data_IF_928041579047
#
_entry.id   IF_928041579047
#
_cell.length_a   1.000
_cell.length_b   1.000
_cell.length_c   1.000
_cell.angle_alpha   90.00
_cell.angle_beta   90.00
_cell.angle_gamma   90.00
#
_symmetry.space_group_name_H-M   'P 1'
#
loop_
_entity.id
_entity.type
_entity.pdbx_description
1 polymer ?
2 non-polymer ?
3 water ?
#
# COMPACT_ATOMS: atom_id res chain seq x y z
N UNK A 4 11.21 -13.28 16.04
CA UNK A 4 11.54 -12.83 14.68
C UNK A 4 10.72 -11.57 14.32
N UNK A 5 9.71 -11.73 13.46
CA UNK A 5 8.82 -10.64 13.10
C UNK A 5 7.39 -10.99 13.51
N UNK A 6 6.69 -10.02 14.09
CA UNK A 6 5.29 -10.19 14.49
C UNK A 6 4.40 -9.45 13.51
N UNK A 7 3.40 -10.15 12.98
CA UNK A 7 2.45 -9.53 12.04
C UNK A 7 1.11 -9.37 12.74
N UNK A 8 0.56 -8.15 12.69
CA UNK A 8 -0.81 -7.86 13.10
C UNK A 8 -1.68 -7.65 11.86
N UNK A 9 -2.69 -8.48 11.68
CA UNK A 9 -3.56 -8.39 10.50
C UNK A 9 -4.93 -7.87 10.96
N UNK A 10 -5.28 -6.67 10.51
CA UNK A 10 -6.56 -6.06 10.80
C UNK A 10 -7.50 -6.26 9.62
N UNK A 11 -8.79 -6.38 9.91
CA UNK A 11 -9.78 -6.65 8.87
C UNK A 11 -11.09 -5.97 9.26
N UNK A 12 -12.03 -5.95 8.32
CA UNK A 12 -13.33 -5.37 8.60
C UNK A 12 -14.23 -6.33 9.38
N UNK A 13 -13.91 -7.63 9.38
CA UNK A 13 -14.83 -8.66 9.85
C UNK A 13 -14.41 -9.33 11.15
N UNK A 14 -13.11 -9.40 11.45
CA UNK A 14 -12.62 -10.24 12.52
C UNK A 14 -11.75 -9.43 13.48
N UNK A 15 -11.57 -9.96 14.68
CA UNK A 15 -10.62 -9.42 15.63
C UNK A 15 -9.21 -9.40 15.04
N UNK A 16 -8.40 -8.49 15.56
CA UNK A 16 -6.99 -8.41 15.18
C UNK A 16 -6.32 -9.78 15.28
N UNK A 17 -5.64 -10.19 14.20
CA UNK A 17 -4.89 -11.44 14.20
C UNK A 17 -3.40 -11.15 14.44
N UNK A 18 -2.74 -12.03 15.20
CA UNK A 18 -1.32 -11.92 15.48
C UNK A 18 -0.64 -13.24 15.16
N UNK A 19 0.48 -13.19 14.44
CA UNK A 19 1.28 -14.39 14.26
C UNK A 19 2.67 -13.97 13.78
N UNK A 20 3.59 -14.93 13.79
CA UNK A 20 4.97 -14.64 13.44
C UNK A 20 5.20 -14.83 11.96
N UNK A 21 6.16 -14.09 11.43
CA UNK A 21 6.51 -14.18 10.02
C UNK A 21 8.01 -13.92 9.88
N UNK A 22 8.52 -14.23 8.70
CA UNK A 22 9.88 -13.92 8.31
C UNK A 22 9.84 -12.91 7.17
N UNK A 23 10.63 -11.85 7.22
CA UNK A 23 10.54 -10.82 6.16
C UNK A 23 10.91 -11.34 4.77
N UNK A 24 11.61 -12.46 4.65
CA UNK A 24 12.03 -12.95 3.33
C UNK A 24 11.13 -14.04 2.77
N UNK A 25 10.16 -14.52 3.55
CA UNK A 25 9.19 -15.45 3.02
C UNK A 25 8.22 -14.72 2.08
N UNK A 26 7.53 -15.50 1.25
CA UNK A 26 6.49 -14.91 0.42
C UNK A 26 5.32 -14.45 1.28
N UNK A 27 4.61 -13.46 0.77
CA UNK A 27 3.33 -13.02 1.34
C UNK A 27 2.35 -14.18 1.41
N UNK A 28 2.46 -15.14 0.49
CA UNK A 28 1.59 -16.33 0.52
C UNK A 28 1.62 -16.97 1.90
N UNK A 29 2.79 -17.03 2.53
CA UNK A 29 2.88 -17.63 3.86
C UNK A 29 2.05 -16.87 4.88
N UNK A 30 1.93 -15.55 4.73
CA UNK A 30 1.01 -14.80 5.59
C UNK A 30 -0.41 -15.26 5.34
N UNK A 31 -0.82 -15.31 4.07
CA UNK A 31 -2.19 -15.70 3.74
C UNK A 31 -2.55 -17.07 4.30
N UNK A 32 -1.57 -17.98 4.38
CA UNK A 32 -1.87 -19.30 4.94
C UNK A 32 -2.13 -19.23 6.43
N UNK A 33 -1.49 -18.29 7.14
CA UNK A 33 -1.84 -18.07 8.55
C UNK A 33 -3.25 -17.51 8.67
N UNK A 34 -3.61 -16.59 7.78
CA UNK A 34 -4.97 -16.01 7.81
C UNK A 34 -5.99 -17.10 7.53
N UNK A 35 -5.71 -17.98 6.57
CA UNK A 35 -6.61 -19.09 6.27
C UNK A 35 -6.81 -19.98 7.49
N UNK A 36 -5.75 -20.19 8.29
CA UNK A 36 -5.90 -21.01 9.50
C UNK A 36 -6.89 -20.39 10.47
N UNK A 37 -6.84 -19.06 10.64
CA UNK A 37 -7.67 -18.40 11.64
C UNK A 37 -9.09 -18.10 11.14
N UNK A 38 -9.25 -17.86 9.85
CA UNK A 38 -10.54 -17.41 9.32
C UNK A 38 -11.20 -18.40 8.38
N UNK A 39 -10.43 -19.36 7.85
CA UNK A 39 -10.83 -20.33 6.83
C UNK A 39 -11.08 -19.69 5.46
N UNK A 40 -10.78 -18.40 5.30
CA UNK A 40 -10.86 -17.80 3.96
C UNK A 40 -9.75 -18.39 3.10
N UNK A 41 -10.05 -18.93 1.92
CA UNK A 41 -9.00 -19.51 1.07
C UNK A 41 -8.01 -18.45 0.64
N UNK A 42 -6.75 -18.87 0.45
CA UNK A 42 -5.68 -17.91 0.17
C UNK A 42 -6.01 -17.11 -1.09
N UNK A 43 -6.61 -17.76 -2.08
CA UNK A 43 -6.94 -17.10 -3.35
C UNK A 43 -8.00 -16.01 -3.20
N UNK A 44 -8.73 -15.96 -2.08
CA UNK A 44 -9.76 -14.95 -1.87
C UNK A 44 -9.31 -13.84 -0.93
N UNK A 45 -8.03 -13.79 -0.58
CA UNK A 45 -7.51 -12.77 0.32
C UNK A 45 -6.68 -11.75 -0.43
N UNK A 46 -6.81 -10.48 -0.04
CA UNK A 46 -5.91 -9.43 -0.48
C UNK A 46 -5.32 -8.81 0.76
N UNK A 47 -3.99 -8.68 0.80
CA UNK A 47 -3.29 -8.07 1.91
C UNK A 47 -2.73 -6.73 1.45
N UNK A 48 -2.79 -5.74 2.35
CA UNK A 48 -2.22 -4.42 2.09
C UNK A 48 -1.22 -4.07 3.17
N UNK A 49 -0.12 -3.44 2.77
CA UNK A 49 0.81 -2.75 3.66
C UNK A 49 0.64 -1.26 3.38
N UNK A 50 0.27 -0.50 4.40
CA UNK A 50 -0.15 0.87 4.13
C UNK A 50 -1.34 0.84 3.21
N UNK A 51 -1.23 1.56 2.08
CA UNK A 51 -2.26 1.54 1.06
C UNK A 51 -1.83 0.75 -0.17
N UNK A 52 -0.77 -0.06 -0.05
CA UNK A 52 -0.24 -0.85 -1.17
C UNK A 52 -0.76 -2.28 -1.10
N UNK A 53 -1.36 -2.75 -2.20
CA UNK A 53 -1.75 -4.16 -2.31
C UNK A 53 -0.50 -5.02 -2.53
N UNK A 54 -0.36 -6.06 -1.73
CA UNK A 54 0.79 -6.95 -1.81
C UNK A 54 0.52 -8.07 -2.82
N UNK A 55 1.53 -8.38 -3.62
CA UNK A 55 1.40 -9.54 -4.52
C UNK A 55 1.88 -10.80 -3.81
N UNK A 56 1.12 -11.91 -3.93
CA UNK A 56 1.39 -13.09 -3.10
C UNK A 56 2.77 -13.70 -3.29
N UNK A 57 3.37 -13.56 -4.46
CA UNK A 57 4.67 -14.18 -4.67
C UNK A 57 5.82 -13.34 -4.12
N UNK A 58 5.57 -12.07 -3.74
CA UNK A 58 6.62 -11.19 -3.26
C UNK A 58 6.86 -11.41 -1.76
N UNK A 59 8.05 -11.00 -1.31
CA UNK A 59 8.38 -11.03 0.10
C UNK A 59 8.03 -9.70 0.76
N UNK A 60 7.89 -9.74 2.09
CA UNK A 60 7.71 -8.49 2.82
C UNK A 60 8.93 -7.60 2.68
N UNK A 61 10.13 -8.19 2.66
CA UNK A 61 11.34 -7.41 2.47
C UNK A 61 11.28 -6.54 1.22
N UNK A 62 10.69 -7.06 0.14
CA UNK A 62 10.63 -6.31 -1.11
C UNK A 62 9.73 -5.08 -1.01
N UNK A 63 8.87 -5.03 0.00
CA UNK A 63 8.07 -3.83 0.27
C UNK A 63 8.71 -2.93 1.32
N UNK A 64 9.95 -3.22 1.71
CA UNK A 64 10.65 -2.35 2.64
C UNK A 64 10.63 -2.79 4.09
N UNK A 65 10.06 -3.96 4.39
CA UNK A 65 10.12 -4.47 5.76
C UNK A 65 11.55 -4.94 6.01
N UNK A 66 12.30 -4.15 6.78
CA UNK A 66 13.70 -4.46 7.06
C UNK A 66 13.92 -4.72 8.55
N UNK A 67 14.12 -3.65 9.33
CA UNK A 67 14.44 -3.82 10.74
C UNK A 67 13.22 -3.99 11.64
N UNK A 68 12.01 -3.79 11.11
CA UNK A 68 10.82 -3.77 11.96
C UNK A 68 10.65 -5.06 12.75
N UNK A 69 10.29 -4.93 14.02
CA UNK A 69 9.95 -6.09 14.83
C UNK A 69 8.46 -6.41 14.80
N UNK A 70 7.62 -5.45 14.42
CA UNK A 70 6.18 -5.61 14.35
C UNK A 70 5.67 -4.82 13.16
N UNK A 71 4.79 -5.41 12.37
CA UNK A 71 4.18 -4.71 11.25
C UNK A 71 2.68 -4.92 11.28
N UNK A 72 1.95 -3.96 10.68
CA UNK A 72 0.50 -3.95 10.65
C UNK A 72 0.07 -4.09 9.19
N UNK A 73 -0.70 -5.13 8.90
CA UNK A 73 -1.23 -5.40 7.56
C UNK A 73 -2.75 -5.32 7.60
N UNK A 74 -3.34 -5.05 6.44
CA UNK A 74 -4.78 -5.05 6.26
C UNK A 74 -5.19 -6.25 5.42
N UNK A 75 -6.26 -6.94 5.82
CA UNK A 75 -6.86 -8.03 5.05
C UNK A 75 -8.19 -7.57 4.47
N UNK A 76 -8.38 -7.82 3.18
CA UNK A 76 -9.68 -7.70 2.52
C UNK A 76 -10.03 -9.05 1.91
N UNK A 77 -11.30 -9.43 2.02
CA UNK A 77 -11.78 -10.65 1.39
C UNK A 77 -12.40 -10.23 0.07
N UNK A 78 -11.87 -10.77 -1.03
CA UNK A 78 -12.20 -10.31 -2.37
C UNK A 78 -12.43 -11.50 -3.28
N UNK A 79 -13.54 -11.52 -3.99
CA UNK A 79 -13.77 -12.53 -5.01
C UNK A 79 -12.88 -12.22 -6.22
N UNK A 80 -12.00 -13.13 -6.62
CA UNK A 80 -11.07 -12.83 -7.72
C UNK A 80 -11.80 -12.73 -9.06
N UNK A 81 -11.20 -11.97 -9.97
CA UNK A 81 -11.77 -11.75 -11.31
C UNK A 81 -12.15 -13.04 -12.01
N UNK B 3 24.11 -10.14 -12.89
CA UNK B 3 25.31 -9.31 -12.87
C UNK B 3 25.08 -8.05 -12.04
N UNK B 4 23.90 -7.46 -12.21
CA UNK B 4 23.45 -6.31 -11.44
C UNK B 4 22.06 -6.59 -10.90
N UNK B 5 21.65 -5.81 -9.90
CA UNK B 5 20.24 -5.76 -9.56
C UNK B 5 19.44 -5.30 -10.77
N UNK B 6 18.16 -5.67 -10.79
CA UNK B 6 17.21 -5.19 -11.78
C UNK B 6 16.20 -4.30 -11.07
N UNK B 7 16.07 -3.04 -11.49
CA UNK B 7 15.11 -2.15 -10.87
C UNK B 7 13.94 -1.97 -11.84
N UNK B 8 12.74 -2.33 -11.37
CA UNK B 8 11.50 -2.05 -12.09
C UNK B 8 10.86 -0.79 -11.53
N UNK B 9 10.41 0.09 -12.43
CA UNK B 9 9.70 1.31 -12.02
C UNK B 9 8.32 1.28 -12.66
N UNK B 10 7.30 1.13 -11.83
CA UNK B 10 5.91 1.14 -12.26
C UNK B 10 5.38 2.56 -12.12
N UNK B 11 4.51 2.96 -13.05
CA UNK B 11 4.00 4.31 -13.09
C UNK B 11 2.59 4.31 -13.67
N UNK B 12 1.96 5.48 -13.62
CA UNK B 12 0.63 5.63 -14.20
C UNK B 12 0.71 5.95 -15.70
N UNK B 13 1.79 6.59 -16.15
CA UNK B 13 1.84 7.15 -17.49
C UNK B 13 2.77 6.40 -18.45
N UNK B 14 3.62 5.49 -17.98
CA UNK B 14 4.56 4.75 -18.82
C UNK B 14 4.42 3.25 -18.62
N UNK B 15 4.73 2.51 -19.68
CA UNK B 15 4.93 1.07 -19.54
C UNK B 15 5.97 0.82 -18.45
N UNK B 16 5.90 -0.34 -17.81
CA UNK B 16 6.91 -0.72 -16.80
C UNK B 16 8.32 -0.48 -17.31
N UNK B 17 9.11 0.24 -16.52
CA UNK B 17 10.50 0.53 -16.88
C UNK B 17 11.43 -0.43 -16.15
N UNK B 18 12.57 -0.75 -16.80
CA UNK B 18 13.57 -1.67 -16.23
C UNK B 18 14.98 -1.09 -16.40
N UNK B 19 15.75 -1.04 -15.31
CA UNK B 19 17.13 -0.55 -15.33
C UNK B 19 18.03 -1.49 -14.52
N UNK B 20 19.30 -1.58 -14.93
CA UNK B 20 20.30 -2.17 -14.05
C UNK B 20 20.65 -1.20 -12.93
N UNK B 21 21.04 -1.74 -11.77
CA UNK B 21 21.49 -0.89 -10.68
C UNK B 21 22.46 -1.65 -9.79
N UNK B 22 23.25 -0.89 -9.03
CA UNK B 22 24.10 -1.38 -7.94
C UNK B 22 23.39 -1.20 -6.62
N UNK B 23 23.66 -2.07 -5.64
CA UNK B 23 23.00 -1.93 -4.33
C UNK B 23 23.19 -0.57 -3.69
N UNK B 24 24.35 0.06 -3.91
CA UNK B 24 24.66 1.34 -3.30
C UNK B 24 24.14 2.54 -4.10
N UNK B 25 23.53 2.30 -5.27
CA UNK B 25 22.98 3.39 -6.07
C UNK B 25 21.98 4.21 -5.27
N UNK B 26 22.09 5.52 -5.38
CA UNK B 26 21.18 6.39 -4.65
C UNK B 26 19.82 6.45 -5.35
N UNK B 27 18.79 6.79 -4.59
CA UNK B 27 17.47 7.01 -5.17
C UNK B 27 17.54 8.11 -6.23
N UNK B 28 18.41 9.12 -6.01
CA UNK B 28 18.58 10.17 -7.01
C UNK B 28 19.12 9.60 -8.30
N UNK B 29 20.06 8.66 -8.23
CA UNK B 29 20.57 8.05 -9.45
C UNK B 29 19.47 7.27 -10.18
N UNK B 30 18.58 6.60 -9.44
CA UNK B 30 17.45 5.94 -10.10
C UNK B 30 16.57 6.97 -10.79
N UNK B 31 16.32 8.11 -10.14
CA UNK B 31 15.56 9.17 -10.78
C UNK B 31 16.25 9.64 -12.06
N UNK B 32 17.59 9.69 -12.05
CA UNK B 32 18.31 10.07 -13.26
C UNK B 32 18.11 9.05 -14.37
N UNK B 33 18.04 7.75 -14.03
CA UNK B 33 17.70 6.75 -15.03
C UNK B 33 16.29 6.98 -15.57
N UNK B 34 15.35 7.32 -14.69
CA UNK B 34 13.97 7.56 -15.11
C UNK B 34 13.92 8.77 -16.04
N UNK B 35 14.68 9.82 -15.71
CA UNK B 35 14.76 10.98 -16.59
C UNK B 35 15.27 10.59 -17.97
N UNK B 36 16.31 9.74 -18.04
CA UNK B 36 16.87 9.37 -19.32
C UNK B 36 15.84 8.68 -20.21
N UNK B 37 14.94 7.90 -19.62
CA UNK B 37 13.97 7.16 -20.41
C UNK B 37 12.73 7.99 -20.71
N UNK B 38 12.31 8.85 -19.77
CA UNK B 38 11.04 9.55 -19.89
C UNK B 38 11.18 11.04 -20.14
N UNK B 39 12.32 11.65 -19.79
CA UNK B 39 12.59 13.08 -19.83
C UNK B 39 11.81 13.89 -18.81
N UNK B 40 11.14 13.25 -17.85
CA UNK B 40 10.54 13.92 -16.70
C UNK B 40 11.69 14.40 -15.81
N UNK B 41 11.76 15.70 -15.49
CA UNK B 41 12.86 16.19 -14.63
C UNK B 41 12.93 15.44 -13.31
N UNK B 42 14.16 15.28 -12.81
CA UNK B 42 14.38 14.59 -11.53
C UNK B 42 13.60 15.29 -10.41
N UNK B 43 13.56 16.63 -10.43
CA UNK B 43 12.80 17.35 -9.43
C UNK B 43 11.29 17.16 -9.56
N UNK B 44 10.81 16.61 -10.68
CA UNK B 44 9.38 16.33 -10.83
C UNK B 44 9.02 14.90 -10.47
N UNK B 45 9.94 14.12 -9.90
CA UNK B 45 9.70 12.71 -9.63
C UNK B 45 9.64 12.43 -8.14
N UNK B 46 8.72 11.55 -7.76
CA UNK B 46 8.71 10.92 -6.44
C UNK B 46 8.81 9.43 -6.67
N UNK B 47 9.78 8.77 -6.02
CA UNK B 47 9.93 7.32 -6.11
C UNK B 47 9.47 6.71 -4.79
N UNK B 48 8.65 5.68 -4.88
CA UNK B 48 8.09 5.06 -3.69
C UNK B 48 8.36 3.57 -3.68
N UNK B 49 8.44 3.03 -2.48
CA UNK B 49 8.47 1.60 -2.21
C UNK B 49 7.11 1.28 -1.65
N UNK B 50 6.23 0.72 -2.47
CA UNK B 50 4.84 0.62 -2.04
C UNK B 50 4.28 2.02 -1.86
N UNK B 51 3.74 2.33 -0.69
CA UNK B 51 3.30 3.70 -0.43
C UNK B 51 4.28 4.48 0.42
N UNK B 52 5.49 3.94 0.63
CA UNK B 52 6.54 4.64 1.36
C UNK B 52 7.39 5.49 0.41
N UNK B 53 7.44 6.79 0.66
CA UNK B 53 8.22 7.71 -0.18
C UNK B 53 9.71 7.54 0.11
N UNK B 54 10.53 7.53 -0.95
CA UNK B 54 11.97 7.30 -0.83
C UNK B 54 12.74 8.62 -0.90
N UNK B 55 13.87 8.71 -0.12
CA UNK B 55 14.69 9.93 -0.09
C UNK B 55 15.81 9.84 -1.11
N UNK B 56 15.99 10.88 -1.94
CA UNK B 56 16.96 10.79 -3.05
C UNK B 56 18.41 10.54 -2.62
N UNK B 57 18.83 11.04 -1.46
CA UNK B 57 20.22 10.84 -1.07
C UNK B 57 20.49 9.38 -0.66
N UNK B 58 19.47 8.66 -0.22
CA UNK B 58 19.68 7.33 0.32
C UNK B 58 19.82 6.28 -0.78
N UNK B 59 20.50 5.20 -0.43
CA UNK B 59 20.76 4.12 -1.36
C UNK B 59 19.62 3.10 -1.33
N UNK B 60 19.53 2.32 -2.41
CA UNK B 60 18.60 1.19 -2.44
C UNK B 60 18.87 0.24 -1.27
N UNK B 61 20.14 -0.11 -1.06
CA UNK B 61 20.45 -1.08 -0.01
C UNK B 61 20.13 -0.54 1.39
N UNK B 62 20.13 0.78 1.56
CA UNK B 62 19.75 1.35 2.85
C UNK B 62 18.31 1.00 3.23
N UNK B 63 17.47 0.67 2.24
CA UNK B 63 16.11 0.21 2.53
C UNK B 63 15.97 -1.30 2.63
N UNK B 64 17.08 -2.05 2.50
CA UNK B 64 17.02 -3.49 2.64
C UNK B 64 16.50 -4.24 1.42
N UNK B 65 16.17 -3.55 0.32
CA UNK B 65 15.52 -4.18 -0.82
C UNK B 65 16.52 -4.82 -1.79
N UNK B 66 17.81 -4.61 -1.59
CA UNK B 66 18.81 -5.29 -2.42
C UNK B 66 19.01 -6.75 -2.04
N UNK B 67 18.25 -7.26 -1.08
CA UNK B 67 18.34 -8.66 -0.70
C UNK B 67 17.68 -9.57 -1.73
N UNK B 68 17.02 -9.02 -2.74
CA UNK B 68 16.49 -9.81 -3.84
C UNK B 68 16.96 -9.21 -5.15
N UNK B 69 16.97 -10.04 -6.19
CA UNK B 69 17.57 -9.64 -7.44
C UNK B 69 16.75 -8.59 -8.19
N UNK B 70 15.45 -8.49 -7.90
CA UNK B 70 14.59 -7.53 -8.58
C UNK B 70 13.96 -6.58 -7.56
N UNK B 71 14.10 -5.29 -7.81
CA UNK B 71 13.57 -4.24 -6.95
C UNK B 71 12.32 -3.64 -7.62
N UNK B 72 11.30 -3.33 -6.83
CA UNK B 72 10.00 -2.93 -7.37
C UNK B 72 9.63 -1.55 -6.83
N UNK B 73 9.85 -0.50 -7.62
CA UNK B 73 9.59 0.87 -7.22
C UNK B 73 8.37 1.41 -7.97
N UNK B 74 7.82 2.50 -7.45
CA UNK B 74 6.71 3.21 -8.08
C UNK B 74 7.07 4.67 -8.30
N UNK B 75 6.68 5.21 -9.44
CA UNK B 75 6.95 6.59 -9.80
C UNK B 75 5.65 7.38 -9.72
N UNK B 76 5.70 8.53 -9.07
CA UNK B 76 4.66 9.55 -9.15
C UNK B 76 5.28 10.83 -9.67
N UNK B 77 4.51 11.59 -10.45
CA UNK B 77 4.98 12.83 -11.04
C UNK B 77 4.32 13.98 -10.30
N UNK B 78 5.11 15.00 -9.97
CA UNK B 78 4.69 16.14 -9.17
C UNK B 78 5.21 17.42 -9.79
N UNK B 79 4.71 18.56 -9.29
CA UNK B 79 5.20 19.86 -9.68
C UNK B 79 6.65 20.04 -9.20
N UNK B 80 7.40 20.93 -9.83
CA UNK B 80 8.82 21.07 -9.49
C UNK B 80 9.01 21.45 -8.03
N UNK B 81 10.10 20.95 -7.44
CA UNK B 81 10.39 21.23 -6.04
C UNK B 81 11.75 21.89 -5.87
N UNK C 4 -20.86 18.05 15.32
CA UNK C 4 -20.80 17.58 13.93
C UNK C 4 -19.36 17.48 13.46
N UNK C 5 -19.05 16.36 12.82
CA UNK C 5 -17.71 16.09 12.32
C UNK C 5 -17.60 16.47 10.85
N UNK C 6 -16.38 16.81 10.45
CA UNK C 6 -16.02 16.99 9.04
C UNK C 6 -15.09 15.85 8.65
N UNK C 7 -15.48 15.08 7.65
CA UNK C 7 -14.70 13.93 7.20
C UNK C 7 -14.08 14.27 5.84
N UNK C 8 -12.76 14.18 5.76
CA UNK C 8 -12.03 14.32 4.50
C UNK C 8 -11.58 12.95 4.03
N UNK C 9 -11.87 12.62 2.78
CA UNK C 9 -11.41 11.36 2.19
C UNK C 9 -10.54 11.68 0.99
N UNK C 10 -9.25 11.41 1.10
CA UNK C 10 -8.30 11.58 0.00
C UNK C 10 -8.11 10.25 -0.74
N UNK C 11 -7.86 10.34 -2.04
CA UNK C 11 -7.59 9.16 -2.85
C UNK C 11 -6.65 9.53 -3.97
N UNK C 12 -6.08 8.51 -4.61
CA UNK C 12 -5.26 8.78 -5.79
C UNK C 12 -6.12 9.16 -6.99
N UNK C 13 -7.36 8.70 -7.02
CA UNK C 13 -8.15 8.66 -8.24
C UNK C 13 -9.21 9.75 -8.34
N UNK C 14 -9.69 10.29 -7.22
CA UNK C 14 -10.72 11.33 -7.22
C UNK C 14 -10.22 12.55 -6.44
N UNK C 15 -10.85 13.69 -6.72
CA UNK C 15 -10.62 14.87 -5.91
C UNK C 15 -10.97 14.60 -4.44
N UNK C 16 -10.47 15.47 -3.56
CA UNK C 16 -10.76 15.36 -2.14
C UNK C 16 -12.26 15.37 -1.89
N UNK C 17 -12.73 14.42 -1.08
CA UNK C 17 -14.12 14.36 -0.70
C UNK C 17 -14.28 14.90 0.71
N UNK C 18 -15.37 15.62 0.95
CA UNK C 18 -15.68 16.19 2.25
C UNK C 18 -17.12 15.88 2.61
N UNK C 19 -17.33 15.35 3.83
CA UNK C 19 -18.64 14.93 4.29
C UNK C 19 -18.85 15.41 5.71
N UNK C 20 -20.06 15.90 6.00
CA UNK C 20 -20.45 16.09 7.38
C UNK C 20 -20.95 14.76 7.94
N UNK C 21 -20.66 14.51 9.22
CA UNK C 21 -21.10 13.28 9.87
C UNK C 21 -21.29 13.52 11.35
N UNK C 22 -22.17 12.73 11.96
CA UNK C 22 -22.26 12.70 13.41
C UNK C 22 -21.06 11.95 13.98
N UNK C 23 -20.56 12.35 15.15
CA UNK C 23 -19.50 11.58 15.80
C UNK C 23 -19.85 10.11 15.98
N UNK C 24 -21.14 9.79 16.07
CA UNK C 24 -21.59 8.44 16.31
C UNK C 24 -22.02 7.71 15.04
N UNK C 25 -21.88 8.32 13.88
CA UNK C 25 -22.17 7.63 12.62
C UNK C 25 -21.23 6.43 12.46
N UNK C 26 -21.71 5.41 11.78
CA UNK C 26 -20.90 4.23 11.48
C UNK C 26 -19.96 4.51 10.31
N UNK C 27 -18.83 3.80 10.30
CA UNK C 27 -17.93 3.86 9.15
C UNK C 27 -18.67 3.48 7.87
N UNK C 28 -19.61 2.54 7.98
CA UNK C 28 -20.43 2.16 6.83
C UNK C 28 -21.10 3.38 6.20
N UNK C 29 -21.60 4.30 7.03
CA UNK C 29 -22.23 5.49 6.46
C UNK C 29 -21.25 6.30 5.62
N UNK C 30 -19.98 6.35 6.05
CA UNK C 30 -18.97 7.08 5.28
C UNK C 30 -18.72 6.38 3.94
N UNK C 31 -18.60 5.04 3.96
CA UNK C 31 -18.45 4.30 2.71
C UNK C 31 -19.64 4.50 1.80
N UNK C 32 -20.84 4.66 2.36
CA UNK C 32 -22.00 4.93 1.51
C UNK C 32 -21.88 6.29 0.84
N UNK C 33 -21.37 7.31 1.56
CA UNK C 33 -21.11 8.59 0.92
C UNK C 33 -20.10 8.44 -0.22
N UNK C 34 -19.01 7.70 0.03
CA UNK C 34 -17.98 7.48 -0.97
C UNK C 34 -18.57 6.77 -2.19
N UNK C 35 -19.45 5.79 -1.95
CA UNK C 35 -20.08 5.07 -3.05
C UNK C 35 -20.92 6.00 -3.91
N UNK C 36 -21.69 6.89 -3.28
CA UNK C 36 -22.52 7.81 -4.06
C UNK C 36 -21.66 8.69 -4.96
N UNK C 37 -20.48 9.09 -4.49
CA UNK C 37 -19.63 10.00 -5.25
C UNK C 37 -18.79 9.27 -6.30
N UNK C 38 -18.30 8.06 -5.98
CA UNK C 38 -17.34 7.38 -6.85
C UNK C 38 -17.91 6.20 -7.62
N UNK C 39 -19.07 5.69 -7.22
CA UNK C 39 -19.68 4.45 -7.72
C UNK C 39 -18.90 3.20 -7.34
N UNK C 40 -17.92 3.30 -6.45
CA UNK C 40 -17.18 2.12 -5.98
C UNK C 40 -18.06 1.34 -4.99
N UNK C 41 -18.30 0.05 -5.21
CA UNK C 41 -19.03 -0.75 -4.20
C UNK C 41 -18.34 -0.65 -2.84
N UNK C 42 -19.13 -0.71 -1.76
CA UNK C 42 -18.54 -0.57 -0.43
C UNK C 42 -17.53 -1.69 -0.16
N UNK C 43 -17.76 -2.89 -0.69
CA UNK C 43 -16.80 -3.97 -0.47
C UNK C 43 -15.46 -3.70 -1.14
N UNK C 44 -15.46 -2.90 -2.22
CA UNK C 44 -14.22 -2.56 -2.89
C UNK C 44 -13.49 -1.39 -2.26
N UNK C 45 -14.01 -0.80 -1.20
CA UNK C 45 -13.40 0.34 -0.55
C UNK C 45 -12.61 -0.10 0.68
N UNK C 46 -11.38 0.41 0.80
CA UNK C 46 -10.65 0.37 2.05
C UNK C 46 -10.54 1.80 2.56
N UNK C 47 -11.11 2.06 3.74
CA UNK C 47 -10.98 3.38 4.35
C UNK C 47 -9.96 3.28 5.47
N UNK C 48 -8.89 4.06 5.36
CA UNK C 48 -7.76 4.00 6.28
C UNK C 48 -7.68 5.27 7.11
N UNK C 49 -7.46 5.11 8.40
CA UNK C 49 -6.97 6.17 9.28
C UNK C 49 -5.48 5.94 9.44
N UNK C 50 -4.69 6.77 8.76
CA UNK C 50 -3.27 6.47 8.61
C UNK C 50 -3.08 5.16 7.88
N UNK C 51 -2.67 4.12 8.59
CA UNK C 51 -2.53 2.79 8.01
C UNK C 51 -3.50 1.78 8.62
N UNK C 52 -4.49 2.25 9.39
CA UNK C 52 -5.43 1.38 10.09
C UNK C 52 -6.77 1.35 9.34
N UNK C 53 -7.16 0.16 8.89
CA UNK C 53 -8.46 0.04 8.21
C UNK C 53 -9.58 0.16 9.24
N UNK C 54 -10.60 0.93 8.89
CA UNK C 54 -11.78 1.11 9.76
C UNK C 54 -12.84 0.06 9.45
N UNK C 55 -13.44 -0.49 10.51
CA UNK C 55 -14.49 -1.50 10.36
C UNK C 55 -15.83 -0.83 10.08
N UNK C 56 -16.54 -1.23 9.01
CA UNK C 56 -17.84 -0.59 8.71
C UNK C 56 -18.86 -0.65 9.85
N UNK C 57 -18.88 -1.74 10.62
CA UNK C 57 -19.88 -1.85 11.69
C UNK C 57 -19.61 -0.92 12.85
N UNK C 58 -18.42 -0.31 12.92
CA UNK C 58 -18.01 0.49 14.07
C UNK C 58 -18.34 1.97 13.89
N UNK C 59 -18.46 2.67 15.03
CA UNK C 59 -18.69 4.11 15.05
C UNK C 59 -17.40 4.87 14.85
N UNK C 60 -17.52 6.05 14.24
CA UNK C 60 -16.38 6.95 14.17
C UNK C 60 -15.87 7.22 15.58
N UNK C 61 -14.55 7.09 15.76
CA UNK C 61 -13.89 6.95 17.08
C UNK C 61 -14.36 5.70 17.83
N UNK C 69 -11.38 18.00 15.13
CA UNK C 69 -12.77 18.17 14.71
C UNK C 69 -12.96 17.77 13.24
N UNK C 70 -11.86 17.53 12.55
CA UNK C 70 -11.89 17.04 11.17
C UNK C 70 -11.03 15.78 11.08
N UNK C 71 -11.57 14.75 10.43
CA UNK C 71 -10.89 13.48 10.29
C UNK C 71 -10.39 13.33 8.86
N UNK C 72 -9.18 12.81 8.70
CA UNK C 72 -8.49 12.74 7.43
C UNK C 72 -8.31 11.26 7.06
N UNK C 73 -9.21 10.75 6.23
CA UNK C 73 -9.18 9.35 5.83
C UNK C 73 -8.56 9.21 4.44
N UNK C 74 -7.99 8.04 4.19
CA UNK C 74 -7.52 7.64 2.87
C UNK C 74 -8.44 6.56 2.32
N UNK C 75 -8.88 6.73 1.08
CA UNK C 75 -9.58 5.66 0.36
C UNK C 75 -8.58 4.91 -0.52
N UNK C 76 -8.57 3.58 -0.40
CA UNK C 76 -7.87 2.72 -1.34
C UNK C 76 -8.90 1.78 -1.97
N UNK C 77 -8.90 1.67 -3.29
CA UNK C 77 -9.84 0.78 -3.98
C UNK C 77 -9.17 -0.56 -4.22
N UNK C 78 -9.84 -1.64 -3.80
CA UNK C 78 -9.39 -2.99 -4.11
C UNK C 78 -10.53 -3.66 -4.87
N UNK C 79 -10.26 -4.08 -6.09
CA UNK C 79 -11.27 -4.73 -6.89
C UNK C 79 -10.74 -6.04 -7.43
N UNK C 80 -11.65 -6.99 -7.78
CA UNK C 80 -11.23 -8.35 -8.19
C UNK C 80 -10.00 -8.46 -9.10
N UNK C 81 -9.84 -7.55 -10.05
CA UNK C 81 -8.68 -7.59 -10.94
C UNK C 81 -7.38 -7.35 -10.18
X LIG D 1 4.32 -3.49 -8.27
X LIG D 1 5.08 -3.63 -7.04
X LIG D 1 2.89 -3.36 -7.94
X LIG D 1 4.77 -2.27 -8.93
X LIG D 1 4.52 -4.66 -9.11
X LIG E 1 2.48 -2.08 -16.86
X LIG E 1 2.70 -1.16 -15.74
X LIG E 1 1.07 -2.02 -17.24
X LIG E 1 3.31 -1.76 -18.01
X LIG E 1 2.79 -3.44 -16.45
X LIG F 1 16.16 18.27 -13.17
X LIG F 1 15.50 17.98 -11.90
X LIG F 1 15.46 19.37 -13.82
X LIG F 1 17.56 18.62 -12.96
X LIG F 1 16.12 17.10 -14.06
X LIG G 1 21.94 16.55 -13.19
X LIG G 1 20.83 15.88 -12.51
X LIG G 1 23.07 16.66 -12.28
X LIG G 1 21.53 17.89 -13.62
X LIG G 1 22.33 15.78 -14.37
X LIG H 1 -15.87 -5.22 16.46
X LIG H 1 -16.51 -5.80 17.64
X LIG H 1 -15.09 -4.06 16.88
X LIG H 1 -14.98 -6.20 15.84
X LIG H 1 -16.90 -4.81 15.48
X LIG I 1 -1.53 -1.05 -6.08
X LIG I 1 -1.75 -1.10 -4.65
X LIG I 1 -2.79 -1.09 -6.82
X LIG I 1 -0.73 -2.21 -6.50
X LIG I 1 -0.79 0.18 -6.38
#
# INVERSE_FOLDING_TARGET
GASTLTVHVRSEEWDLMTFDANPYDSVKKIKEHVRSKTKVPVQDQVLLLGSKILKPRRSLSSYGIDKEKTIHLTLKVVKPSDE
GASTLTVHVRSEEWDLMTFDANPYDSVKKIKEHVRSKTKVPVQDQVLLLGSKILKPRRSLSSYGIDKEKTIHLTLKVVKPSDE
GASTLTVHVRSEEWDLMTFDANPYDSVKKIKEHVRSKTKVPVQDQVLLLGSKILKPRRSLSSYGIDKEKTIHLTLKVVKPSDE
SO4 S O1 O2 O3 O4
SO4 S O1 O2 O3 O4
SO4 S O1 O2 O3 O4
SO4 S O1 O2 O3 O4
SO4 S O1 O2 O3 O4
SO4 S O1 O2 O3 O4
#
